data_IF_796913456315
#
_entry.id   IF_796913456315
#
_cell.length_a   1.000
_cell.length_b   1.000
_cell.length_c   1.000
_cell.angle_alpha   90.00
_cell.angle_beta   90.00
_cell.angle_gamma   90.00
#
_symmetry.space_group_name_H-M   'P 1'
#
loop_
_entity.id
_entity.type
_entity.pdbx_description
1 polymer ?
#
# COMPACT_ATOMS: atom_id res chain seq x y z
N UNK A 1 -4.06 -4.49 -1.90
CA UNK A 1 -4.86 -3.11 -2.36
C UNK A 1 -5.95 -3.68 -3.49
N UNK A 2 -5.57 -4.64 -4.51
CA UNK A 2 -5.92 -5.39 -5.69
C UNK A 2 -7.38 -5.71 -5.40
N UNK A 3 -6.99 -7.35 -4.42
CA UNK A 3 -8.14 -7.70 -3.76
C UNK A 3 -8.97 -7.08 -2.75
N UNK A 4 -8.86 -6.18 -2.15
CA UNK A 4 -9.63 -4.81 -1.42
C UNK A 4 -10.50 -4.76 -2.52
N UNK A 5 -10.21 -4.17 -3.40
CA UNK A 5 -11.07 -3.46 -4.79
C UNK A 5 -11.93 -4.00 -5.64
N UNK A 6 -11.54 -5.46 -5.62
CA UNK A 6 -12.49 -6.25 -6.03
C UNK A 6 -13.53 -6.62 -5.29
N UNK A 7 -13.44 -6.80 -4.01
CA UNK A 7 -14.47 -7.67 -2.69
C UNK A 7 -15.36 -6.09 -2.31
N UNK A 8 -14.55 -4.75 -2.24
CA UNK A 8 -15.17 -4.04 -1.10
C UNK A 8 -15.04 -2.78 -2.17
N UNK A 9 -15.29 -2.42 -3.50
CA UNK A 9 -15.66 -1.31 -4.33
C UNK A 9 -17.42 -1.40 -5.11
N UNK A 10 -17.66 -0.33 -4.45
CA UNK A 10 -18.98 0.59 -5.23
C UNK A 10 -18.95 1.28 -5.93
N UNK A 11 -20.31 1.42 -6.70
CA UNK A 11 -20.85 0.39 -6.96
C UNK A 11 -19.89 -0.40 -7.90
N UNK A 12 -20.86 -2.08 -7.93
CA UNK A 12 -19.53 -2.92 -8.70
C UNK A 12 -19.27 -2.32 -10.18
N UNK A 13 -18.19 -2.74 -10.65
CA UNK A 13 -17.42 -2.54 -11.96
C UNK A 13 -18.12 -3.01 -13.20
N UNK A 14 -18.67 -2.21 -14.01
CA UNK A 14 -19.44 -3.07 -15.09
C UNK A 14 -19.77 -4.24 -15.25
N UNK A 15 -20.85 -4.48 -15.75
CA UNK A 15 -21.08 -6.24 -15.01
C UNK A 15 -20.19 -6.75 -15.99
N UNK A 16 -18.90 -7.88 -15.24
CA UNK A 16 -18.19 -8.61 -16.01
C UNK A 16 -16.91 -7.80 -15.57
N UNK A 17 -16.79 -7.27 -14.66
CA UNK A 17 -15.35 -6.74 -14.08
C UNK A 17 -14.87 -6.82 -12.85
N UNK A 18 -15.15 -7.99 -11.76
CA UNK A 18 -14.38 -8.13 -11.04
C UNK A 18 -13.00 -9.23 -11.16
N UNK A 19 -12.14 -8.09 -11.68
CA UNK A 19 -10.75 -8.51 -12.21
C UNK A 19 -10.10 -9.17 -10.69
N UNK A 20 -9.44 -10.71 -11.00
CA UNK A 20 -8.46 -10.81 -9.94
C UNK A 20 -7.01 -10.10 -9.88
N UNK A 21 -6.28 -10.11 -8.41
CA UNK A 21 -5.38 -9.60 -8.55
C UNK A 21 -4.33 -10.18 -9.80
N UNK A 22 -3.98 -8.63 -10.14
CA UNK A 22 -3.07 -9.44 -11.36
C UNK A 22 -1.81 -10.34 -10.75
N UNK A 23 -1.22 -10.84 -11.46
CA UNK A 23 -0.26 -11.79 -11.45
C UNK A 23 1.17 -11.04 -11.30
N UNK A 24 2.09 -11.23 -10.99
CA UNK A 24 3.82 -10.66 -11.29
C UNK A 24 4.04 -10.79 -12.87
N UNK A 25 3.62 -11.34 -13.31
CA UNK A 25 3.93 -11.11 -15.11
C UNK A 25 2.95 -9.65 -15.59
N UNK A 26 1.51 -10.13 -15.65
CA UNK A 26 0.63 -9.06 -15.69
C UNK A 26 1.39 -7.61 -15.49
N UNK A 27 1.45 -8.00 -13.66
CA UNK A 27 1.76 -6.27 -13.19
C UNK A 27 3.23 -5.81 -14.41
N UNK A 28 4.21 -6.89 -14.69
CA UNK A 28 5.63 -6.11 -15.65
C UNK A 28 4.70 -6.13 -16.95
N UNK A 29 4.12 -6.43 -17.46
CA UNK A 29 3.41 -6.16 -18.55
C UNK A 29 2.94 -5.24 -18.61
N UNK A 30 1.94 -4.82 -18.02
CA UNK A 30 1.50 -3.80 -18.03
C UNK A 30 1.86 -2.22 -17.63
N UNK A 31 3.29 -2.43 -17.12
CA UNK A 31 4.25 -0.96 -16.97
C UNK A 31 4.82 -1.31 -17.96
N UNK A 32 4.94 -1.94 -18.62
CA UNK A 32 5.96 -2.34 -20.28
C UNK A 32 4.83 -1.20 -20.96
N UNK A 33 3.90 -2.16 -20.89
CA UNK A 33 2.71 -1.50 -21.98
C UNK A 33 2.61 0.21 -21.67
N UNK A 34 2.24 0.45 -20.48
CA UNK A 34 2.24 2.08 -20.42
C UNK A 34 3.37 2.87 -20.93
N UNK A 35 4.38 2.21 -21.19
CA UNK A 35 5.98 2.68 -21.15
C UNK A 35 6.73 3.62 -20.07
N UNK A 36 6.31 3.08 -19.23
CA UNK A 36 6.89 3.38 -17.54
C UNK A 36 8.37 2.53 -17.82
N UNK A 37 8.10 0.75 -18.18
CA UNK A 37 9.60 0.08 -18.04
C UNK A 37 9.90 -0.27 -19.27
N UNK A 38 11.11 -0.47 -19.55
CA UNK A 38 11.45 -1.05 -21.06
C UNK A 38 11.07 -2.57 -21.34
N UNK A 39 11.01 -2.90 -22.25
CA UNK A 39 10.34 -4.36 -22.67
C UNK A 39 11.19 -5.76 -22.00
N UNK A 40 12.81 -5.32 -21.45
CA UNK A 40 13.48 -6.04 -21.12
C UNK A 40 12.91 -6.40 -19.17
N UNK A 41 11.97 -5.10 -18.58
CA UNK A 41 11.31 -5.22 -17.78
C UNK A 41 10.31 -7.07 -17.75
N UNK A 42 9.87 -6.93 -18.64
CA UNK A 42 8.85 -8.05 -18.51
C UNK A 42 9.74 -9.60 -18.33
N UNK A 43 9.43 -10.15 -17.09
CA UNK A 43 9.90 -11.67 -16.86
C UNK A 43 11.37 -11.25 -15.98
N UNK A 44 11.71 -10.15 -15.59
CA UNK A 44 12.60 -9.57 -14.72
C UNK A 44 12.66 -9.97 -13.11
N UNK A 45 13.32 -10.00 -12.23
CA UNK A 45 12.74 -9.88 -11.03
C UNK A 45 13.26 -8.47 -10.51
N UNK A 46 13.10 -7.59 -11.15
CA UNK A 46 13.15 -6.30 -10.06
C UNK A 46 11.94 -5.94 -9.79
N UNK A 47 12.49 -5.08 -8.74
CA UNK A 47 11.67 -4.49 -7.75
C UNK A 47 10.66 -3.45 -8.59
N UNK A 48 9.43 -2.70 -7.45
CA UNK A 48 8.76 -1.67 -7.90
C UNK A 48 8.54 -1.11 -6.73
N UNK A 49 8.09 0.00 -7.00
CA UNK A 49 7.83 0.98 -5.87
C UNK A 49 6.08 1.48 -5.63
N UNK A 50 6.14 2.60 -4.69
CA UNK A 50 4.59 3.14 -4.99
C UNK A 50 3.57 3.57 -5.94
N UNK A 51 5.18 3.90 -7.03
CA UNK A 51 4.68 5.35 -8.27
C UNK A 51 3.79 3.72 -9.12
N UNK A 52 5.17 2.91 -9.50
CA UNK A 52 4.85 1.43 -10.03
C UNK A 52 3.60 1.12 -9.68
N UNK A 53 2.64 0.73 -8.38
CA UNK A 53 1.99 0.68 -7.51
C UNK A 53 0.66 1.16 -8.00
N UNK A 54 0.78 2.68 -8.44
CA UNK A 54 -0.01 3.58 -8.48
C UNK A 54 -0.65 3.34 -9.60
N UNK A 55 0.17 3.50 -11.13
CA UNK A 55 0.28 3.17 -12.52
C UNK A 55 -1.16 1.85 -12.37
N UNK A 56 -0.02 0.39 -12.46
CA UNK A 56 -0.97 -0.65 -12.00
C UNK A 56 -2.48 -0.41 -11.57
N UNK A 57 -2.56 -0.29 -10.12
CA UNK A 57 -4.55 0.06 -9.77
C UNK A 57 -4.88 0.96 -10.63
N UNK A 58 -4.62 2.02 -11.74
CA UNK A 58 -5.41 2.66 -12.20
C UNK A 58 -5.58 1.98 -13.74
N UNK A 59 -4.02 1.09 -14.14
CA UNK A 59 -4.00 0.37 -15.51
C UNK A 59 -5.28 -0.53 -15.03
N UNK A 60 -5.66 -1.27 -14.23
CA UNK A 60 -6.45 -2.44 -13.93
C UNK A 60 -8.06 -2.19 -13.72
N UNK A 61 -7.72 -1.52 -12.60
CA UNK A 61 -9.02 -1.28 -12.05
C UNK A 61 -9.56 0.09 -11.65
N UNK A 62 -9.24 1.02 -12.87
CA UNK A 62 -10.19 2.26 -12.92
C UNK A 62 -9.53 3.54 -11.73
N UNK A 63 -8.50 3.56 -10.79
CA UNK A 63 -8.59 3.75 -9.69
C UNK A 63 -7.30 4.85 -9.28
N UNK A 64 -7.41 5.80 -9.49
CA UNK A 64 -5.79 6.67 -9.54
C UNK A 64 -5.35 6.81 -8.04
N UNK A 65 -4.46 6.62 -7.64
CA UNK A 65 -3.92 6.96 -5.77
C UNK A 65 -3.17 8.28 -6.09
N UNK A 66 -3.70 8.87 -4.81
CA UNK A 66 -2.71 9.81 -4.48
C UNK A 66 -1.56 9.28 -3.77
N UNK A 67 -0.06 9.76 -4.49
CA UNK A 67 1.05 9.35 -3.84
C UNK A 67 1.64 10.70 -2.68
N UNK A 68 1.42 9.97 -1.61
CA UNK A 68 2.14 11.10 -0.19
C UNK A 68 3.60 10.55 0.03
N UNK A 69 4.47 11.35 -0.43
CA UNK A 69 6.28 11.67 -0.39
C UNK A 69 6.41 12.29 1.34
N UNK A 70 7.00 11.39 2.34
CA UNK A 70 7.47 11.29 3.62
C UNK A 70 9.22 11.57 3.61
N UNK A 71 9.41 12.56 3.62
CA UNK A 71 11.28 12.87 3.32
C UNK A 71 11.73 12.30 4.69
N UNK A 72 11.10 12.14 5.57
CA UNK A 72 11.51 11.38 6.97
C UNK A 72 11.46 12.51 8.02
N UNK A 73 11.97 11.87 9.34
CA UNK A 73 11.78 12.67 10.98
C UNK A 73 10.28 12.14 10.77
N UNK A 74 10.57 12.42 12.30
CA UNK A 74 8.99 12.05 13.38
C UNK A 74 7.87 12.72 13.33
N UNK A 75 8.12 14.41 12.61
CA UNK A 75 7.18 15.33 12.25
C UNK A 75 6.17 14.99 11.04
N UNK A 76 6.89 15.00 9.99
CA UNK A 76 5.85 14.52 8.62
C UNK A 76 5.33 13.19 8.57
N UNK A 77 6.54 12.27 9.18
CA UNK A 77 5.79 10.97 9.64
C UNK A 77 4.34 10.76 10.46
N UNK A 78 3.85 11.86 11.43
CA UNK A 78 2.61 12.58 12.19
C UNK A 78 1.93 12.54 11.64
N UNK A 79 2.43 13.57 10.14
CA UNK A 79 1.35 14.19 9.01
C UNK A 79 0.51 13.58 8.19
N UNK A 80 1.92 12.31 7.78
CA UNK A 80 1.35 11.33 7.60
C UNK A 80 0.64 10.17 8.17
N UNK A 81 0.04 10.34 9.45
CA UNK A 81 -0.65 9.50 9.94
C UNK A 81 -1.73 10.68 10.47
N UNK A 82 -2.03 11.92 10.10
CA UNK A 82 -3.15 12.73 10.03
C UNK A 82 -3.65 12.39 8.29
N UNK A 83 -3.20 12.46 7.16
CA UNK A 83 -3.28 12.19 6.03
C UNK A 83 -4.24 10.48 5.81
N UNK A 84 -3.73 9.21 6.76
CA UNK A 84 -3.98 7.77 6.88
C UNK A 84 -5.14 8.09 7.84
N UNK A 85 -5.62 8.85 8.68
CA UNK A 85 -6.72 8.70 9.28
C UNK A 85 -7.48 9.52 8.13
N UNK A 86 -7.65 10.54 7.48
CA UNK A 86 -8.46 11.00 6.71
C UNK A 86 -8.62 10.33 5.42
N UNK A 87 -8.05 9.27 4.78
CA UNK A 87 -8.33 8.50 3.85
C UNK A 87 -9.19 7.19 4.16
N UNK A 88 -8.38 6.89 5.61
CA UNK A 88 -9.52 5.65 5.82
C UNK A 88 -11.13 6.09 6.30
N UNK A 89 -11.29 7.10 6.59
CA UNK A 89 -12.80 7.51 6.53
C UNK A 89 -13.01 7.94 5.31
N UNK A 90 -12.62 8.91 4.58
CA UNK A 90 -12.81 8.77 3.00
C UNK A 90 -13.25 7.90 2.08
N UNK A 91 -12.17 7.04 2.00
CA UNK A 91 -12.21 5.96 0.95
C UNK A 91 -11.80 4.30 1.91
N UNK A 92 -11.59 4.30 2.92
CA UNK A 92 -11.44 3.16 3.37
C UNK A 92 -10.49 1.77 3.00
N UNK A 93 -9.65 1.98 2.07
CA UNK A 93 -8.87 1.15 1.19
C UNK A 93 -7.59 1.38 1.67
N UNK A 94 -6.98 -0.16 1.50
CA UNK A 94 -5.22 -0.43 2.27
C UNK A 94 -4.37 0.48 1.84
N UNK A 95 -3.35 0.78 2.18
CA UNK A 95 -2.36 1.44 1.69
C UNK A 95 -1.26 1.01 1.44
N UNK A 96 -0.65 0.93 0.76
CA UNK A 96 0.78 0.62 0.56
C UNK A 96 1.92 1.79 0.88
N UNK A 97 2.81 1.49 1.57
CA UNK A 97 3.86 2.09 1.92
C UNK A 97 5.63 1.32 1.60
N UNK A 98 6.32 2.49 1.17
CA UNK A 98 7.34 1.96 0.61
C UNK A 98 8.44 2.84 0.98
N UNK A 99 9.44 2.09 1.58
CA UNK A 99 10.62 2.71 2.17
C UNK A 99 11.79 2.55 1.25
N UNK A 100 12.83 3.86 1.20
CA UNK A 100 13.69 3.81 0.73
C UNK A 100 15.20 3.12 1.16
N UNK A 101 15.50 3.53 2.08
CA UNK A 101 16.23 2.19 3.06
C UNK A 101 16.55 1.41 3.83
N UNK A 102 14.66 0.87 4.26
CA UNK A 102 14.64 0.11 4.52
C UNK A 102 14.16 -0.92 3.02
N UNK A 103 14.41 -1.06 2.61
CA UNK A 103 14.24 -1.80 1.01
C UNK A 103 12.81 -2.51 1.29
N UNK A 104 11.93 -2.10 1.55
CA UNK A 104 10.65 -3.26 2.44
C UNK A 104 9.75 -2.68 2.74
N UNK A 105 8.64 -3.15 1.39
CA UNK A 105 7.47 -2.39 0.70
C UNK A 105 6.36 -2.73 2.31
N UNK A 106 5.45 -2.34 2.36
CA UNK A 106 4.42 -2.67 3.65
C UNK A 106 2.92 -2.42 3.26
N UNK A 107 2.12 -2.74 4.07
CA UNK A 107 0.46 -2.65 3.52
C UNK A 107 0.32 -1.84 4.84
N UNK A 108 -0.27 -1.29 4.67
CA UNK A 108 -1.08 -0.28 5.97
C UNK A 108 -2.69 -0.35 6.05
N UNK A 109 -2.94 -0.91 6.86
CA UNK A 109 -4.43 -1.12 7.51
C UNK A 109 -5.33 -0.47 8.60
N UNK A 110 -4.78 0.56 8.90
CA UNK A 110 -5.18 1.40 9.76
C UNK A 110 -4.03 2.22 10.34
N UNK A 111 -4.81 3.46 10.80
CA UNK A 111 -4.07 4.38 12.32
C UNK A 111 -4.86 4.62 13.10
N UNK A 112 -4.11 5.08 14.24
CA UNK A 112 -4.48 5.12 15.88
C UNK A 112 -3.97 6.18 15.66
N UNK A 113 -4.15 7.44 17.05
CA UNK A 113 -3.31 8.47 17.60
C UNK A 113 -3.87 8.36 18.58
N UNK A 114 -3.22 8.40 19.93
CA UNK A 114 -3.01 8.27 21.04
C UNK A 114 -3.38 9.98 21.59
N UNK A 115 -4.72 10.26 22.74
CA UNK A 115 -4.70 11.46 23.51
C UNK A 115 -2.96 11.45 24.06
N UNK A 116 -2.89 13.06 23.79
CA UNK A 116 -1.99 13.71 25.03
C UNK A 116 -0.70 13.35 24.24
N UNK A 117 -0.32 13.66 23.14
CA UNK A 117 0.77 13.41 22.19
C UNK A 117 1.82 12.30 22.20
N UNK A 118 1.02 11.07 22.67
CA UNK A 118 1.33 9.69 22.83
C UNK A 118 2.19 9.35 21.23
N UNK A 119 2.08 9.90 20.11
CA UNK A 119 2.76 9.61 18.78
C UNK A 119 1.39 8.75 18.28
N UNK A 120 1.77 8.69 16.77
CA UNK A 120 0.36 7.43 16.01
C UNK A 120 1.27 6.17 16.26
N UNK A 121 0.48 5.43 15.89
CA UNK A 121 0.56 4.10 15.41
C UNK A 121 -0.37 3.62 14.20
N UNK A 122 0.72 2.89 13.32
CA UNK A 122 0.28 2.27 12.11
C UNK A 122 0.15 0.64 12.09
N UNK A 123 -1.01 0.43 11.91
CA UNK A 123 -1.23 -1.26 11.66
C UNK A 123 -0.85 -1.60 10.47
N UNK A 124 0.17 -2.07 10.41
CA UNK A 124 0.87 -2.70 9.41
C UNK A 124 0.73 -4.63 9.28
N UNK A 125 1.11 -4.54 8.05
CA UNK A 125 0.86 -6.07 7.17
C UNK A 125 2.24 -6.15 6.40
N UNK A 126 2.93 -7.04 6.89
CA UNK A 126 4.32 -7.63 5.89
C UNK A 126 4.01 -8.40 5.36
N UNK A 127 4.55 -8.02 4.00
CA UNK A 127 4.36 -8.86 2.65
C UNK A 127 5.25 -9.94 2.33
N UNK A 128 6.62 -9.86 3.59
CA UNK A 128 7.67 -10.54 3.24
C UNK A 128 7.26 -12.22 3.37
N UNK A 129 6.02 -12.62 4.34
CA UNK A 129 6.23 -13.76 4.56
C UNK A 129 6.64 -15.03 3.36
N UNK A 130 7.26 -15.79 3.48
CA UNK A 130 7.22 -16.65 2.22
C UNK A 130 7.01 -18.08 3.47
N UNK A 131 6.12 -18.74 3.38
CA UNK A 131 6.04 -20.48 3.91
C UNK A 131 4.41 -20.84 3.50
N UNK A 132 3.88 -21.73 4.41
CA UNK A 132 2.50 -22.43 3.79
C UNK A 132 0.93 -20.95 4.48
N UNK A 133 0.31 -21.08 4.26
CA UNK A 133 -1.01 -20.88 5.01
C UNK A 133 -0.96 -20.54 6.62
N UNK A 134 -1.02 -19.23 6.99
CA UNK A 134 -1.17 -18.91 8.44
C UNK A 134 -2.60 -18.70 9.00
N UNK A 135 -2.46 -19.40 10.07
CA UNK A 135 -4.15 -18.94 11.13
C UNK A 135 -3.97 -17.73 11.03
N UNK A 136 -4.70 -17.01 11.40
CA UNK A 136 -4.95 -15.24 12.01
C UNK A 136 -3.95 -15.17 13.08
N UNK A 137 -4.25 -16.23 13.90
CA UNK A 137 -3.48 -16.39 15.51
C UNK A 137 -1.66 -16.41 15.12
N UNK A 138 -1.71 -17.17 14.28
CA UNK A 138 -0.10 -16.94 13.92
C UNK A 138 0.49 -15.67 13.11
N UNK A 139 -0.15 -15.22 12.00
CA UNK A 139 0.17 -13.90 11.59
C UNK A 139 0.14 -13.19 12.63
N UNK A 140 -0.79 -12.77 13.70
CA UNK A 140 -0.82 -11.80 14.57
C UNK A 140 0.23 -12.06 15.65
N UNK A 141 0.79 -12.97 15.96
CA UNK A 141 1.53 -13.71 17.36
C UNK A 141 2.78 -13.91 16.69
N UNK A 142 3.42 -13.79 15.39
CA UNK A 142 4.40 -13.82 14.84
C UNK A 142 4.55 -12.11 14.44
N UNK A 143 3.47 -11.10 14.62
CA UNK A 143 3.84 -9.86 13.72
C UNK A 143 3.60 -9.78 12.93
N UNK A 144 3.20 -10.63 11.57
CA UNK A 144 3.19 -10.33 10.07
C UNK A 144 2.16 -9.27 10.27
N UNK A 145 0.88 -8.76 10.88
CA UNK A 145 0.18 -8.06 11.01
C UNK A 145 0.16 -7.58 12.53
N UNK A 146 0.61 -6.51 12.74
CA UNK A 146 1.09 -5.71 13.96
C UNK A 146 1.20 -3.81 13.98
N UNK A 147 0.78 -3.60 14.80
CA UNK A 147 0.03 -1.88 15.22
C UNK A 147 1.98 -2.19 15.81
N UNK A 148 2.67 -0.99 14.21
CA UNK A 148 3.92 -0.54 14.82
C UNK A 148 3.78 1.51 15.49
N UNK A 149 4.46 1.89 15.79
CA UNK A 149 4.43 3.31 16.28
C UNK A 149 5.38 3.91 15.34
N UNK A 150 4.56 4.89 15.12
CA UNK A 150 5.33 5.71 14.13
C UNK A 150 6.52 6.40 13.97
N UNK A 151 7.21 6.66 15.73
CA UNK A 151 8.59 6.96 15.83
C UNK A 151 9.26 5.72 15.82
N UNK A 152 9.30 4.34 15.76
CA UNK A 152 9.71 3.32 15.14
C UNK A 152 10.52 2.95 14.25
N UNK A 153 9.60 3.73 13.37
CA UNK A 153 10.16 3.84 11.87
C UNK A 153 11.68 4.00 11.47
N UNK A 154 12.13 3.94 10.24
CA UNK A 154 13.69 4.29 10.24
C UNK A 154 13.73 6.29 10.15
N UNK A 155 13.97 6.90 10.79
CA UNK A 155 14.33 8.79 10.47
C UNK A 155 14.71 8.84 9.52
N UNK A 156 15.52 8.26 9.08
CA UNK A 156 16.69 8.36 7.93
C UNK A 156 16.66 7.73 6.42
N UNK A 157 15.47 7.35 6.62
CA UNK A 157 14.53 6.69 5.25
C UNK A 157 13.50 7.79 4.71
N UNK A 158 13.44 8.37 3.37
CA UNK A 158 11.93 8.52 3.31
C UNK A 158 11.32 7.03 3.18
N UNK A 159 10.09 7.76 2.90
CA UNK A 159 8.52 6.92 3.02
C UNK A 159 7.88 7.48 1.48
N UNK A 160 7.29 6.35 0.99
CA UNK A 160 5.91 7.03 -0.01
C UNK A 160 4.92 6.07 -0.09
N UNK A 161 3.77 7.38 0.24
CA UNK A 161 2.60 5.86 0.36
C UNK A 161 1.51 6.42 -0.61
N UNK A 162 0.76 5.10 -1.34
CA UNK A 162 0.49 5.06 -2.66
C UNK A 162 -1.43 4.62 -2.06
N UNK A 163 -2.14 6.01 -2.13
CA UNK A 163 -3.63 6.00 -1.41
C UNK A 163 -4.50 5.87 -2.23
N UNK A 164 -5.26 4.28 -2.50
CA UNK A 164 -6.21 4.32 -3.72
C UNK A 164 -6.96 5.60 -3.57
N UNK A 165 -7.79 6.60 -4.67
CA UNK A 165 -8.76 7.27 -4.51
C UNK A 165 -9.60 6.47 -5.15
N UNK A 166 -11.01 6.01 -3.86
CA UNK A 166 -12.07 4.94 -4.11
C UNK A 166 -13.68 5.73 -4.14
N UNK A 167 -13.60 6.89 -3.44
CA UNK A 167 -14.44 7.43 -3.22
C UNK A 167 -15.05 8.44 -4.56
N UNK A 168 -16.32 8.65 -5.43
CA UNK A 168 -16.16 9.21 -6.65
C UNK A 168 -16.49 11.10 -6.01
N UNK A 169 -15.78 11.44 -7.11
CA UNK A 169 -15.99 12.96 -7.34
C UNK A 169 -17.62 13.16 -7.58
#
# INVERSE_FOLDING_TARGET
MASWLCQSWAPPPPKGKCRPPPSLPEIQHALVAMGDKLAMFAGSREWIGTFEAALVLDYYYDVPCKVVHVRGGGVELERAAEELHQHFQSQGSPVMMGGDRDNSSKGILGVCTRPGGQGSYLLVMDPHYYGPRLERTSVQGLGWVSWKKVGSLDHSSFYNLCLPQTSRK
#
